data_IF_639332893577
#
_entry.id   IF_639332893577
#
_cell.length_a   1.000
_cell.length_b   1.000
_cell.length_c   1.000
_cell.angle_alpha   90.00
_cell.angle_beta   90.00
_cell.angle_gamma   90.00
#
_symmetry.space_group_name_H-M   'P 1'
#
loop_
_entity.id
_entity.type
_entity.pdbx_description
1 polymer ?
#
# COMPACT_ATOMS: atom_id res chain seq x y z
N UNK A 1 1.19 -8.12 13.44
CA UNK A 1 1.70 -9.03 12.69
C UNK A 1 2.67 -8.60 12.21
N UNK A 2 4.08 -9.21 12.31
CA UNK A 2 5.56 -8.74 11.80
C UNK A 2 5.16 -8.97 10.13
N UNK A 3 5.87 -8.10 9.92
CA UNK A 3 5.91 -7.75 8.17
C UNK A 3 7.55 -7.73 8.18
N UNK A 4 7.89 -9.15 7.06
CA UNK A 4 9.37 -8.84 6.66
C UNK A 4 10.06 -8.00 6.04
N UNK A 5 11.25 -7.90 6.13
CA UNK A 5 11.89 -6.69 5.29
C UNK A 5 12.44 -7.88 4.35
N UNK A 6 13.13 -8.62 4.63
CA UNK A 6 13.57 -9.43 3.28
C UNK A 6 12.38 -10.42 2.88
N UNK A 7 12.59 -10.37 1.47
CA UNK A 7 12.12 -11.58 0.34
C UNK A 7 12.66 -13.05 0.55
N UNK A 8 12.36 -13.74 0.18
CA UNK A 8 13.16 -15.21 -0.41
C UNK A 8 14.33 -14.88 -1.39
N UNK A 9 14.41 -14.63 -2.20
CA UNK A 9 15.01 -14.09 -3.41
C UNK A 9 16.15 -13.21 -2.66
N UNK A 10 16.10 -12.47 -1.17
CA UNK A 10 17.60 -12.32 -0.99
C UNK A 10 18.44 -13.47 -0.27
N UNK A 11 17.41 -14.25 0.54
CA UNK A 11 18.64 -15.76 1.03
C UNK A 11 19.13 -16.36 -0.33
N UNK A 12 18.80 -15.96 -1.38
CA UNK A 12 19.03 -17.27 -2.39
C UNK A 12 20.39 -16.57 -3.05
N UNK A 13 20.53 -15.37 -2.55
CA UNK A 13 21.99 -14.49 -3.12
C UNK A 13 22.98 -15.69 -1.80
N UNK A 14 23.22 -15.65 -0.84
CA UNK A 14 23.29 -16.17 0.28
C UNK A 14 23.82 -18.02 0.34
N UNK A 15 22.44 -18.46 -0.13
CA UNK A 15 22.41 -20.26 0.53
C UNK A 15 21.61 -20.79 -0.78
N UNK A 16 21.86 -21.87 -0.94
CA UNK A 16 20.86 -22.82 -2.51
C UNK A 16 19.89 -22.68 -1.97
N UNK A 17 18.70 -22.73 -3.02
CA UNK A 17 17.35 -23.51 -2.66
C UNK A 17 16.87 -24.52 -1.89
N UNK A 18 17.88 -25.17 -2.29
CA UNK A 18 17.11 -26.59 -1.32
C UNK A 18 17.89 -26.69 0.09
N UNK A 19 19.01 -26.13 0.42
CA UNK A 19 19.62 -25.60 1.54
C UNK A 19 18.26 -24.44 2.34
N UNK A 20 17.98 -23.67 2.10
CA UNK A 20 16.62 -23.02 2.04
C UNK A 20 15.53 -23.96 2.63
N UNK A 21 15.39 -24.79 1.90
CA UNK A 21 14.21 -25.44 2.27
C UNK A 21 13.85 -26.24 2.99
N UNK A 22 15.64 -26.71 2.82
CA UNK A 22 15.69 -27.82 4.67
C UNK A 22 15.64 -27.17 5.84
N UNK A 23 15.94 -25.91 5.34
CA UNK A 23 16.11 -25.22 6.99
C UNK A 23 14.61 -24.55 7.40
N UNK A 24 14.22 -24.40 6.05
CA UNK A 24 12.96 -24.52 6.62
C UNK A 24 11.85 -25.28 6.89
N UNK A 25 12.18 -25.83 6.37
CA UNK A 25 11.21 -27.62 6.18
C UNK A 25 9.53 -27.15 5.75
N UNK A 26 9.71 -25.97 5.18
CA UNK A 26 7.88 -25.39 4.64
C UNK A 26 7.24 -24.45 5.46
N UNK A 27 7.87 -24.45 6.93
CA UNK A 27 7.52 -23.89 7.61
C UNK A 27 8.06 -21.84 7.85
N UNK A 28 7.31 -21.32 6.84
CA UNK A 28 7.11 -19.67 6.85
C UNK A 28 7.21 -18.93 8.20
N UNK A 29 7.19 -19.28 9.45
CA UNK A 29 7.17 -18.95 10.92
C UNK A 29 8.58 -18.91 11.33
N UNK A 30 9.54 -19.64 10.41
CA UNK A 30 11.11 -19.67 10.94
C UNK A 30 11.81 -18.39 10.24
N UNK A 31 11.20 -18.36 9.23
CA UNK A 31 12.00 -16.83 8.88
C UNK A 31 11.59 -15.63 9.39
N UNK A 32 10.22 -15.76 9.99
CA UNK A 32 9.25 -14.28 10.95
C UNK A 32 10.51 -14.50 12.20
N UNK A 33 10.52 -15.76 12.80
CA UNK A 33 11.24 -15.58 13.87
C UNK A 33 13.00 -15.11 13.45
N UNK A 34 13.43 -15.66 12.91
CA UNK A 34 14.97 -15.39 12.42
C UNK A 34 15.05 -14.27 12.08
N UNK A 35 14.32 -13.51 11.32
CA UNK A 35 14.46 -12.20 10.94
C UNK A 35 13.88 -10.94 11.87
N UNK A 36 12.86 -11.82 12.42
CA UNK A 36 12.57 -10.57 14.21
C UNK A 36 13.79 -10.64 14.88
N UNK A 37 14.50 -11.45 15.16
CA UNK A 37 15.40 -11.68 15.60
C UNK A 37 16.64 -10.66 15.53
N UNK A 38 17.20 -11.33 14.12
CA UNK A 38 18.12 -10.27 13.77
C UNK A 38 18.08 -8.91 13.17
N UNK A 39 16.52 -8.45 13.24
CA UNK A 39 16.34 -6.84 13.24
C UNK A 39 15.97 -6.27 14.46
N UNK A 40 15.99 -6.94 15.80
CA UNK A 40 16.24 -6.62 16.69
C UNK A 40 17.61 -6.52 17.23
N UNK A 41 19.06 -7.34 16.74
CA UNK A 41 20.25 -7.11 17.15
C UNK A 41 20.17 -5.91 16.25
N UNK A 42 19.94 -5.47 15.03
CA UNK A 42 20.28 -4.12 14.01
C UNK A 42 19.72 -3.01 14.52
N UNK A 43 18.44 -3.10 14.96
CA UNK A 43 18.11 -1.92 15.74
C UNK A 43 18.85 -1.59 17.45
N UNK A 44 18.87 -2.46 18.19
CA UNK A 44 19.85 -2.08 19.32
C UNK A 44 20.82 -1.50 19.20
N UNK A 45 21.69 -1.74 17.86
CA UNK A 45 23.09 -1.39 17.29
C UNK A 45 22.65 0.12 16.71
N UNK A 46 22.09 0.16 16.04
CA UNK A 46 22.09 1.44 15.39
C UNK A 46 20.87 2.53 16.01
N UNK A 47 20.40 2.35 16.79
CA UNK A 47 19.29 3.39 16.92
C UNK A 47 19.27 4.60 17.84
N UNK A 48 20.51 4.51 17.98
CA UNK A 48 21.42 5.67 19.06
C UNK A 48 21.29 6.40 17.92
N UNK A 49 22.14 6.24 16.95
CA UNK A 49 22.56 7.47 15.93
C UNK A 49 21.88 7.60 14.47
N UNK A 50 20.72 6.53 14.33
CA UNK A 50 20.28 6.13 12.95
C UNK A 50 18.91 5.95 13.35
N UNK A 51 18.12 6.57 11.91
CA UNK A 51 16.97 5.96 11.84
C UNK A 51 16.65 4.87 11.00
N UNK A 52 17.22 3.95 11.87
CA UNK A 52 17.21 2.83 11.03
C UNK A 52 15.64 1.91 11.51
N UNK A 53 14.85 2.25 11.94
CA UNK A 53 13.20 1.52 12.01
C UNK A 53 12.38 2.33 10.53
N UNK A 54 12.83 3.50 10.51
CA UNK A 54 12.08 4.21 9.18
C UNK A 54 13.13 3.67 8.09
N UNK A 55 14.14 3.08 7.80
CA UNK A 55 14.70 2.23 6.65
C UNK A 55 14.34 1.23 6.24
N UNK A 56 13.95 0.64 8.09
CA UNK A 56 13.39 -0.69 7.79
C UNK A 56 12.01 -0.57 7.21
N UNK A 57 11.10 0.41 8.03
CA UNK A 57 10.25 0.27 7.43
C UNK A 57 9.77 0.70 5.97
N UNK A 58 10.60 1.57 5.52
CA UNK A 58 10.63 1.72 3.76
C UNK A 58 10.89 -0.31 2.92
N UNK A 59 11.67 -0.63 3.54
CA UNK A 59 11.00 -2.05 2.71
C UNK A 59 10.01 -2.81 3.30
N UNK A 60 9.26 -3.22 4.55
CA UNK A 60 8.28 -3.41 5.17
C UNK A 60 7.09 -3.26 4.73
N UNK A 61 6.96 -1.85 3.68
CA UNK A 61 5.97 -1.35 3.86
C UNK A 61 5.73 -1.59 2.04
N UNK A 62 6.44 -2.43 1.53
CA UNK A 62 6.33 -3.06 -0.06
C UNK A 62 5.23 -3.98 0.07
N UNK A 63 4.36 -3.27 -1.04
CA UNK A 63 3.15 -4.22 -1.06
C UNK A 63 3.24 -5.16 -2.30
N UNK A 64 2.13 -6.34 -2.54
CA UNK A 64 2.26 -7.19 -3.67
C UNK A 64 1.23 -5.90 -4.66
N UNK A 65 1.01 -6.12 -5.91
CA UNK A 65 0.62 -5.51 -6.85
C UNK A 65 -0.83 -5.47 -6.40
N UNK A 66 -1.99 -4.96 -6.70
CA UNK A 66 -3.03 -5.32 -6.21
C UNK A 66 -4.49 -3.95 -7.40
N UNK A 67 -4.71 -4.56 -8.26
CA UNK A 67 -5.40 -4.09 -9.02
C UNK A 67 -6.76 -2.99 -8.57
N UNK A 68 -6.99 -3.22 -6.76
CA UNK A 68 -8.00 -2.30 -6.29
C UNK A 68 -7.10 -1.41 -5.65
N UNK A 69 -6.61 -0.79 -6.02
CA UNK A 69 -4.93 -0.26 -5.29
C UNK A 69 -4.48 0.93 -5.94
N UNK A 70 -4.95 2.24 -5.94
CA UNK A 70 -4.34 3.29 -7.10
C UNK A 70 -2.39 3.73 -6.22
N UNK A 71 -1.63 3.68 -7.28
CA UNK A 71 -0.34 3.73 -6.87
C UNK A 71 0.59 4.92 -7.56
N UNK A 72 0.68 5.87 -6.60
CA UNK A 72 1.45 7.18 -7.33
C UNK A 72 3.07 7.09 -7.66
N UNK A 73 3.15 7.66 -8.45
CA UNK A 73 4.48 7.92 -8.97
C UNK A 73 5.47 7.61 -7.71
N UNK A 74 6.68 7.23 -7.69
CA UNK A 74 7.73 6.78 -6.26
C UNK A 74 7.51 6.22 -5.80
N UNK A 75 6.48 5.39 -5.43
CA UNK A 75 6.36 4.15 -4.19
C UNK A 75 6.96 3.09 -4.91
N UNK A 76 6.99 1.59 -4.32
CA UNK A 76 7.32 0.72 -4.11
C UNK A 76 6.73 -0.19 -4.53
N UNK A 77 6.46 -1.56 -5.44
CA UNK A 77 5.94 -2.76 -5.07
C UNK A 77 6.28 -3.76 -5.38
N UNK A 78 5.89 -5.22 -4.97
CA UNK A 78 5.81 -6.50 -5.49
C UNK A 78 5.41 -6.67 -6.81
N UNK A 79 5.55 -7.20 -7.88
CA UNK A 79 5.12 -6.79 -9.61
C UNK A 79 5.98 -8.54 -9.83
N UNK A 80 5.49 -9.18 -10.10
CA UNK A 80 6.26 -10.83 -10.50
C UNK A 80 6.92 -11.44 -9.83
N UNK A 81 7.20 -10.86 -8.52
CA UNK A 81 8.19 -11.18 -7.72
C UNK A 81 9.18 -10.62 -7.84
N UNK A 82 9.44 -9.51 -8.08
CA UNK A 82 10.66 -8.46 -7.95
C UNK A 82 9.69 -7.18 -7.44
N UNK A 83 10.80 -6.26 -7.07
CA UNK A 83 10.46 -4.98 -6.38
C UNK A 83 10.53 -3.96 -7.46
N UNK A 84 9.55 -3.00 -7.94
CA UNK A 84 9.34 -2.20 -9.15
C UNK A 84 8.92 -0.37 -8.53
N UNK A 85 9.55 0.35 -9.15
CA UNK A 85 9.35 1.69 -8.68
C UNK A 85 8.13 1.67 -9.36
N UNK A 86 7.44 2.48 -9.44
CA UNK A 86 6.39 3.32 -10.25
C UNK A 86 6.30 4.43 -10.71
N UNK A 87 6.80 4.76 -11.60
CA UNK A 87 7.35 5.65 -12.42
C UNK A 87 6.40 6.19 -13.21
N UNK A 88 5.42 5.91 -13.62
CA UNK A 88 3.48 6.65 -13.97
C UNK A 88 2.61 5.86 -13.18
N UNK A 89 2.17 6.78 -12.51
CA UNK A 89 0.86 6.28 -11.95
C UNK A 89 0.02 5.09 -12.51
N UNK A 90 -0.21 4.54 -11.43
CA UNK A 90 -0.97 3.41 -11.72
C UNK A 90 -2.68 3.19 -11.04
N UNK A 91 -4.09 3.64 -11.74
CA UNK A 91 -4.86 3.93 -11.23
C UNK A 91 -5.42 2.44 -11.06
N UNK A 92 -6.60 2.11 -9.49
CA UNK A 92 -6.87 0.92 -9.18
C UNK A 92 -8.39 1.28 -10.06
N UNK A 93 -9.36 0.09 -9.74
CA UNK A 93 -10.08 -0.05 -10.55
C UNK A 93 -11.31 0.96 -9.38
N UNK A 94 -12.59 1.41 -9.76
CA UNK A 94 -14.00 1.81 -9.01
C UNK A 94 -14.58 1.11 -8.80
N UNK A 95 -15.21 1.15 -7.71
CA UNK A 95 -16.87 0.67 -7.43
C UNK A 95 -17.49 1.52 -7.44
N UNK A 96 -18.61 1.47 -8.21
CA UNK A 96 -20.25 2.20 -7.84
C UNK A 96 -20.37 2.47 -6.61
N UNK A 97 -21.22 3.37 -6.31
CA UNK A 97 -21.58 4.41 -4.63
C UNK A 97 -22.71 4.71 -4.44
N UNK A 98 -23.89 4.11 -3.36
CA UNK A 98 -25.20 4.12 -3.83
C UNK A 98 -25.00 5.03 -1.82
N UNK A 99 -24.18 5.51 -1.52
CA UNK A 99 -24.01 6.73 -0.25
C UNK A 99 -22.66 7.62 0.09
N UNK A 100 -22.58 8.36 0.82
CA UNK A 100 -21.28 8.84 0.34
C UNK A 100 -20.34 8.08 1.69
N UNK A 101 -19.19 7.94 1.69
CA UNK A 101 -18.37 7.57 2.83
C UNK A 101 -17.05 8.26 3.19
N UNK A 102 -17.33 9.52 2.67
CA UNK A 102 -16.39 10.34 3.32
C UNK A 102 -17.08 12.07 3.28
N UNK A 103 -17.17 12.90 4.69
CA UNK A 103 -17.41 13.85 4.70
C UNK A 103 -16.11 14.67 5.41
N UNK A 104 -16.37 15.87 4.93
CA UNK A 104 -15.24 17.27 4.82
C UNK A 104 -15.31 17.71 6.28
N UNK A 105 -14.25 17.37 7.18
CA UNK A 105 -14.64 17.82 8.52
C UNK A 105 -14.46 19.65 9.05
N UNK A 106 -15.59 20.18 9.29
CA UNK A 106 -14.86 21.35 9.62
C UNK A 106 -14.71 21.93 10.53
N UNK A 107 -14.76 21.33 11.49
CA UNK A 107 -14.19 21.29 13.62
C UNK A 107 -12.16 21.98 13.46
N UNK A 108 -12.17 23.18 13.57
CA UNK A 108 -11.10 23.91 13.70
C UNK A 108 -10.49 23.76 15.12
N UNK A 109 -10.98 22.51 15.90
CA UNK A 109 -10.55 22.21 17.40
C UNK A 109 -9.68 21.26 17.13
N UNK A 110 -9.24 20.45 15.75
CA UNK A 110 -8.63 19.12 15.69
C UNK A 110 -7.07 19.69 14.75
N UNK A 111 -6.28 19.18 15.93
CA UNK A 111 -4.85 19.15 15.40
C UNK A 111 -4.49 18.60 14.48
N UNK A 112 -4.52 19.16 13.04
CA UNK A 112 -3.63 18.05 11.94
C UNK A 112 -2.49 16.93 11.91
N UNK A 113 -1.80 17.43 12.88
CA UNK A 113 -0.41 17.16 13.10
C UNK A 113 -0.77 15.78 14.12
N UNK A 114 -2.07 15.51 14.57
CA UNK A 114 -2.67 14.36 15.40
C UNK A 114 -3.29 13.44 14.13
N UNK A 115 -3.96 13.74 13.09
CA UNK A 115 -4.90 12.86 12.67
C UNK A 115 -3.64 12.16 11.94
N UNK A 116 -3.53 10.82 11.81
CA UNK A 116 -2.91 9.91 10.60
C UNK A 116 -3.96 9.84 9.09
N UNK A 117 -2.79 9.90 8.41
CA UNK A 117 -2.64 10.11 6.52
C UNK A 117 -3.57 8.87 6.47
N UNK A 118 -4.21 9.53 5.42
CA UNK A 118 -5.15 8.34 4.64
C UNK A 118 -4.53 7.38 4.08
N UNK A 119 -4.66 6.00 4.18
CA UNK A 119 -4.18 4.77 3.22
C UNK A 119 -4.75 3.60 3.03
N UNK A 120 -4.88 3.50 1.45
CA UNK A 120 -6.01 2.16 0.70
C UNK A 120 -5.45 1.06 1.51
N UNK A 121 -4.34 0.62 2.23
CA UNK A 121 -4.61 -0.46 3.20
C UNK A 121 -5.22 -0.52 4.00
N UNK A 122 -5.86 0.27 4.83
CA UNK A 122 -6.76 0.54 5.96
C UNK A 122 -8.13 0.04 6.03
N UNK A 123 -8.40 -0.40 6.91
CA UNK A 123 -10.00 -0.34 6.99
C UNK A 123 -10.93 0.67 7.88
N UNK A 124 -11.61 0.98 7.63
CA UNK A 124 -12.62 2.79 8.25
C UNK A 124 -13.81 2.20 8.70
N UNK A 125 -14.28 3.05 9.68
CA UNK A 125 -15.43 2.65 10.44
C UNK A 125 -15.94 4.01 10.62
N UNK A 126 -17.60 4.29 10.84
CA UNK A 126 -18.27 5.85 11.12
C UNK A 126 -17.68 6.16 11.82
N UNK A 127 -16.96 7.32 11.96
CA UNK A 127 -16.59 8.24 12.97
C UNK A 127 -15.19 8.38 12.93
N UNK A 128 -14.44 7.58 11.67
CA UNK A 128 -12.84 7.30 11.64
C UNK A 128 -12.31 9.09 11.18
N UNK A 129 -11.17 9.48 11.22
CA UNK A 129 -11.03 10.50 10.91
C UNK A 129 -9.64 10.57 10.33
N UNK A 130 -9.25 11.06 8.99
CA UNK A 130 -8.24 10.94 8.20
C UNK A 130 -8.25 12.03 7.47
N UNK A 131 -6.34 12.33 7.27
CA UNK A 131 -5.89 13.66 6.81
C UNK A 131 -5.41 12.70 5.23
N UNK A 132 -5.90 13.60 4.07
CA UNK A 132 -5.99 13.66 3.10
C UNK A 132 -5.90 14.63 2.11
N UNK A 133 -4.85 14.79 1.78
CA UNK A 133 -4.07 16.14 0.58
C UNK A 133 -4.33 17.24 2.05
N UNK A 134 -3.77 17.35 3.52
CA UNK A 134 -3.94 18.74 4.31
C UNK A 134 -5.68 18.69 4.21
N UNK A 135 -6.28 18.22 4.23
CA UNK A 135 -8.10 18.07 4.55
C UNK A 135 -8.33 16.81 5.65
N UNK A 136 -9.17 17.26 6.68
CA UNK A 136 -9.73 15.91 7.40
C UNK A 136 -10.70 15.87 6.83
N UNK A 137 -10.92 14.36 6.65
CA UNK A 137 -12.48 13.65 6.31
C UNK A 137 -12.84 12.60 7.99
N UNK A 138 -14.10 12.71 7.90
CA UNK A 138 -14.90 11.53 8.69
C UNK A 138 -15.27 10.61 7.95
N UNK A 139 -15.45 9.41 8.39
CA UNK A 139 -15.77 8.45 7.71
C UNK A 139 -17.09 8.47 8.23
N UNK A 140 -17.92 7.96 7.08
CA UNK A 140 -19.83 7.77 7.22
C UNK A 140 -20.40 6.89 7.25
N UNK A 141 -19.64 5.43 5.95
CA UNK A 141 -20.01 4.70 5.95
C UNK A 141 -18.45 3.66 5.88
N UNK A 142 -19.05 2.61 6.55
CA UNK A 142 -17.60 1.94 6.77
C UNK A 142 -17.10 1.35 5.24
N UNK A 143 -15.85 1.01 4.99
CA UNK A 143 -14.99 0.81 3.76
C UNK A 143 -13.65 0.96 3.89
N UNK A 144 -12.84 0.65 3.02
CA UNK A 144 -11.30 0.31 2.80
C UNK A 144 -11.15 -1.40 2.40
N UNK A 145 -9.63 -1.70 2.49
CA UNK A 145 -8.68 -2.68 2.23
C UNK A 145 -9.50 -4.10 2.62
N UNK A 146 -10.02 -4.60 3.86
CA UNK A 146 -10.35 -5.80 4.35
C UNK A 146 -12.01 -6.07 3.96
N UNK A 147 -12.71 -5.31 3.65
CA UNK A 147 -13.95 -5.30 2.96
C UNK A 147 -14.00 -5.21 1.62
N UNK A 148 -13.00 -5.30 0.74
CA UNK A 148 -13.12 -5.17 -0.81
C UNK A 148 -13.79 -3.75 -1.26
N UNK A 149 -13.41 -2.99 -0.42
CA UNK A 149 -14.21 -1.49 -0.81
C UNK A 149 -13.28 -0.27 -0.45
N UNK A 150 -12.81 -0.13 -1.51
CA UNK A 150 -11.38 1.00 -1.22
C UNK A 150 -12.24 2.47 -1.86
N UNK A 151 -12.65 3.30 -0.83
CA UNK A 151 -13.40 4.86 -0.97
C UNK A 151 -12.20 5.67 -1.04
N UNK A 152 -11.22 6.26 -1.40
CA UNK A 152 -10.86 7.00 -1.72
C UNK A 152 -11.11 8.65 -1.24
N UNK A 153 -11.18 9.75 -0.25
CA UNK A 153 -11.60 10.86 -0.28
C UNK A 153 -11.66 11.86 -1.41
N UNK A 154 -13.27 12.54 -2.02
CA UNK A 154 -12.95 12.95 -3.36
C UNK A 154 -12.81 12.05 -4.60
N UNK A 155 -12.60 10.89 -4.42
CA UNK A 155 -12.57 10.37 -5.86
C UNK A 155 -14.11 9.33 -5.88
N UNK A 156 -14.63 9.62 -6.68
CA UNK A 156 -15.68 8.84 -7.41
C UNK A 156 -15.32 8.78 -8.87
N UNK A 157 -16.30 7.48 -9.59
CA UNK A 157 -15.95 7.10 -10.92
C UNK A 157 -17.18 6.79 -11.81
N UNK A 158 -18.06 6.20 -10.86
CA UNK A 158 -19.78 6.36 -11.04
C UNK A 158 -20.60 7.35 -11.00
N UNK A 159 -21.81 8.02 -12.05
CA UNK A 159 -22.73 8.49 -11.60
C UNK A 159 -24.10 7.62 -11.65
N UNK A 160 -24.66 8.13 -10.39
CA UNK A 160 -26.13 7.19 -10.90
C UNK A 160 -26.89 7.95 -11.84
N UNK A 161 -27.58 7.08 -12.04
CA UNK A 161 -28.92 7.23 -13.54
C UNK A 161 -29.91 7.07 -12.28
N UNK A 162 -30.77 8.30 -12.72
CA UNK A 162 -32.20 8.19 -11.96
C UNK A 162 -32.69 7.41 -13.28
N UNK A 163 -33.65 5.66 -12.23
CA UNK A 163 -34.69 5.11 -13.05
C UNK A 163 -36.12 5.27 -12.47
N UNK A 164 -36.75 4.85 -13.76
CA UNK A 164 -38.23 4.59 -13.84
C UNK A 164 -38.68 4.12 -13.78
N UNK A 165 -40.11 3.49 -13.30
CA UNK A 165 -40.84 2.08 -13.91
C UNK A 165 -41.27 2.25 -15.35
N UNK A 166 -40.89 1.21 -15.84
CA UNK A 166 -41.69 0.83 -16.82
C UNK A 166 -43.24 1.37 -17.47
N UNK A 167 -44.05 2.05 -18.51
CA UNK A 167 -44.75 2.28 -18.54
C UNK A 167 -45.30 2.30 -20.34
N UNK A 168 -46.01 2.05 -20.81
CA UNK A 168 -46.35 2.34 -22.22
C UNK A 168 -46.32 3.46 -22.67
N UNK A 169 -45.76 3.99 -22.70
CA UNK A 169 -45.17 5.30 -22.98
C UNK A 169 -43.58 5.68 -23.87
N UNK A 170 -43.63 6.53 -24.71
CA UNK A 170 -42.37 7.02 -25.70
C UNK A 170 -41.17 7.22 -25.13
N UNK A 171 -39.95 7.12 -24.96
CA UNK A 171 -38.92 6.77 -24.31
C UNK A 171 -37.52 7.27 -24.92
N UNK A 172 -37.03 8.04 -24.71
CA UNK A 172 -35.52 8.75 -25.70
C UNK A 172 -34.87 7.75 -25.82
N UNK A 173 -33.85 7.20 -26.65
CA UNK A 173 -32.67 5.95 -26.69
C UNK A 173 -31.71 6.69 -25.58
N UNK A 174 -31.62 5.33 -25.24
CA UNK A 174 -30.83 4.92 -23.94
C UNK A 174 -31.65 5.64 -22.47
N UNK A 175 -33.05 5.49 -22.64
CA UNK A 175 -33.58 5.82 -21.25
C UNK A 175 -33.48 4.50 -20.12
N UNK A 176 -33.67 4.79 -19.00
CA UNK A 176 -33.41 3.50 -18.22
C UNK A 176 -34.42 3.30 -17.53
N UNK A 177 -34.90 2.06 -17.59
CA UNK A 177 -36.58 1.86 -16.71
C UNK A 177 -36.38 0.20 -16.25
N UNK A 178 -37.39 0.28 -15.06
CA UNK A 178 -37.38 -0.71 -13.81
C UNK A 178 -38.72 -1.55 -14.16
N UNK A 179 -37.88 -3.37 -14.74
CA UNK A 179 -39.26 -3.70 -15.35
C UNK A 179 -38.97 -4.97 -14.49
N UNK A 180 -40.06 -5.81 -13.88
CA UNK A 180 -39.84 -7.05 -13.18
C UNK A 180 -38.73 -7.57 -12.25
N UNK A 181 -38.59 -6.43 -11.43
CA UNK A 181 -36.95 -6.56 -10.65
C UNK A 181 -36.01 -6.35 -11.44
N UNK A 182 -35.64 -6.13 -13.16
CA UNK A 182 -34.89 -5.82 -13.75
C UNK A 182 -34.25 -4.51 -14.10
N UNK A 183 -33.33 -3.89 -14.77
CA UNK A 183 -33.22 -2.76 -15.16
C UNK A 183 -32.86 -2.51 -16.34
N UNK A 184 -33.37 -1.97 -17.51
CA UNK A 184 -33.05 -2.39 -18.78
C UNK A 184 -33.02 -0.80 -19.52
N UNK A 185 -32.44 -0.58 -20.53
CA UNK A 185 -32.16 0.48 -21.39
C UNK A 185 -32.59 0.41 -22.87
N UNK A 186 -33.28 1.67 -23.28
CA UNK A 186 -33.45 1.54 -24.72
C UNK A 186 -32.27 1.61 -25.54
N UNK A 187 -31.50 0.48 -26.56
CA UNK A 187 -30.65 0.49 -27.23
C UNK A 187 -30.92 0.69 -29.05
N UNK A 188 -32.32 1.07 -29.36
CA UNK A 188 -32.58 0.99 -30.63
C UNK A 188 -34.21 1.72 -30.53
N UNK A 189 -34.32 2.19 -31.42
CA UNK A 189 -35.62 2.52 -32.53
C UNK A 189 -36.07 1.97 -33.47
N UNK A 190 -35.41 0.95 -33.71
CA UNK A 190 -35.76 0.47 -35.48
C UNK A 190 -37.13 -0.33 -34.89
N UNK A 191 -38.02 -0.62 -35.39
CA UNK A 191 -39.26 -1.09 -34.87
C UNK A 191 -39.86 -1.07 -33.63
N UNK A 192 -39.15 0.30 -33.13
CA UNK A 192 -39.75 0.07 -31.39
C UNK A 192 -41.33 0.57 -31.14
N UNK A 193 -41.73 -0.39 -30.31
CA UNK A 193 -43.32 0.27 -30.31
C UNK A 193 -43.23 0.11 -28.24
N UNK A 194 -44.03 1.48 -28.24
CA UNK A 194 -44.02 1.89 -26.76
C UNK A 194 -44.58 0.62 -25.81
N UNK A 195 -45.82 0.36 -26.40
CA UNK A 195 -46.91 -0.72 -25.97
C UNK A 195 -46.11 -2.15 -25.80
N UNK A 196 -44.98 -2.84 -26.20
CA UNK A 196 -44.31 -3.80 -25.95
C UNK A 196 -43.22 -3.57 -25.15
N UNK A 197 -43.15 -4.85 -23.76
CA UNK A 197 -42.81 -4.27 -22.28
C UNK A 197 -41.01 -4.99 -22.90
N UNK A 198 -39.85 -4.45 -22.08
CA UNK A 198 -38.90 -4.83 -21.93
C UNK A 198 -38.40 -6.05 -22.28
N UNK A 199 -39.20 -7.15 -22.03
CA UNK A 199 -39.06 -8.43 -22.15
C UNK A 199 -38.89 -9.23 -23.33
N UNK A 200 -40.08 -8.59 -23.67
CA UNK A 200 -40.45 -9.20 -25.50
C UNK A 200 -40.03 -8.22 -26.22
N UNK A 201 -39.60 -7.42 -26.32
CA UNK A 201 -38.72 -6.49 -26.92
C UNK A 201 -37.30 -6.54 -27.23
N UNK A 202 -37.31 -6.39 -28.68
CA UNK A 202 -35.79 -6.70 -29.26
C UNK A 202 -34.57 -5.24 -28.77
N UNK A 203 -35.63 -3.78 -28.81
CA UNK A 203 -35.60 -2.65 -28.69
C UNK A 203 -35.01 -2.58 -27.10
N UNK A 204 -34.53 -3.07 -26.16
CA UNK A 204 -34.34 -3.29 -24.87
C UNK A 204 -33.11 -4.30 -24.50
N UNK A 205 -32.51 -3.03 -24.00
CA UNK A 205 -31.05 -4.23 -23.73
C UNK A 205 -31.59 -4.04 -22.20
N UNK A 206 -30.72 -5.59 -21.16
CA UNK A 206 -30.79 -5.64 -19.85
C UNK A 206 -29.70 -4.89 -19.44
N UNK A 207 -29.90 -4.38 -18.57
CA UNK A 207 -28.74 -4.25 -17.79
C UNK A 207 -27.76 -5.38 -16.38
N UNK A 208 -26.11 -5.62 -17.14
CA UNK A 208 -25.67 -6.30 -15.89
C UNK A 208 -25.25 -5.82 -14.88
N UNK A 209 -25.29 -6.66 -13.96
CA UNK A 209 -24.65 -6.50 -12.61
C UNK A 209 -23.18 -6.26 -12.80
N UNK A 210 -22.42 -5.08 -12.11
CA UNK A 210 -21.61 -4.54 -11.84
C UNK A 210 -20.57 -5.42 -11.13
N UNK A 211 -19.68 -6.23 -12.03
CA UNK A 211 -18.81 -7.36 -12.06
C UNK A 211 -17.37 -6.53 -11.28
N UNK A 212 -16.68 -6.97 -10.65
CA UNK A 212 -15.60 -5.86 -9.97
C UNK A 212 -14.69 -6.64 -10.75
N UNK A 213 -14.64 -8.00 -11.05
CA UNK A 213 -13.26 -8.80 -12.08
C UNK A 213 -13.67 -8.42 -13.55
N UNK A 214 -14.66 -7.59 -13.96
CA UNK A 214 -14.44 -7.53 -15.48
C UNK A 214 -13.97 -6.13 -15.32
N UNK A 215 -12.60 -5.52 -16.04
CA UNK A 215 -11.96 -4.73 -16.75
C UNK A 215 -11.94 -3.63 -17.78
N UNK A 216 -13.16 -4.20 -18.62
CA UNK A 216 -13.30 -3.18 -19.81
C UNK A 216 -14.43 -2.83 -20.14
N UNK A 217 -15.14 -1.94 -19.00
CA UNK A 217 -16.22 -0.68 -18.97
C UNK A 217 -15.33 -0.12 -19.91
N UNK A 218 -16.51 0.43 -21.02
CA UNK A 218 -16.57 1.84 -22.04
C UNK A 218 -17.06 3.06 -21.09
N UNK A 219 -16.06 4.42 -21.34
CA UNK A 219 -16.19 5.24 -20.77
C UNK A 219 -16.98 5.83 -21.78
N UNK A 220 -18.40 5.52 -21.35
CA UNK A 220 -19.33 6.03 -22.43
C UNK A 220 -21.04 6.99 -21.41
N UNK A 221 -21.32 7.41 -21.84
CA UNK A 221 -22.84 7.80 -20.56
C UNK A 221 -23.80 6.48 -20.84
N UNK A 222 -23.89 5.86 -21.51
CA UNK A 222 -24.58 4.52 -22.04
C UNK A 222 -24.12 3.43 -21.25
N UNK A 223 -22.76 3.36 -20.35
CA UNK A 223 -22.32 2.31 -20.68
C UNK A 223 -23.05 1.97 -19.29
N UNK A 224 -23.58 1.31 -18.99
CA UNK A 224 -24.92 0.95 -17.78
C UNK A 224 -24.44 -0.15 -17.28
N UNK A 225 -24.36 -0.05 -15.71
CA UNK A 225 -24.12 -1.14 -15.00
C UNK A 225 -25.19 -1.09 -13.79
N UNK A 226 -25.74 -1.91 -12.91
CA UNK A 226 -26.14 -2.24 -11.89
C UNK A 226 -25.65 -2.59 -10.75
N UNK A 227 -25.68 -1.79 -9.31
CA UNK A 227 -25.23 -2.38 -8.11
C UNK A 227 -26.25 -1.64 -6.97
N UNK A 228 -26.48 -2.56 -6.09
CA UNK A 228 -26.76 -2.38 -5.17
C UNK A 228 -28.39 -1.79 -5.34
N UNK A 229 -29.47 -2.52 -6.52
CA UNK A 229 -30.35 -1.76 -6.75
C UNK A 229 -30.74 -0.36 -7.90
N UNK A 230 -29.30 -0.12 -7.59
CA UNK A 230 -29.10 1.27 -8.41
C UNK A 230 -28.22 1.07 -9.84
N UNK A 231 -28.65 2.11 -10.99
CA UNK A 231 -28.09 1.86 -12.24
C UNK A 231 -27.05 3.00 -12.03
N UNK A 232 -25.94 3.11 -12.99
CA UNK A 232 -24.85 3.70 -13.14
C UNK A 232 -24.02 3.71 -14.02
N UNK A 233 -23.13 5.15 -14.57
CA UNK A 233 -22.37 4.86 -15.83
C UNK A 233 -21.20 5.43 -15.37
N UNK A 234 -20.19 5.44 -15.95
CA UNK A 234 -18.92 5.51 -15.88
C UNK A 234 -18.91 7.22 -16.27
N UNK A 235 -18.14 7.86 -15.22
CA UNK A 235 -17.96 9.73 -15.53
C UNK A 235 -16.57 9.50 -15.56
N UNK A 236 -15.38 8.67 -15.17
CA UNK A 236 -14.33 8.99 -15.58
C UNK A 236 -13.48 7.43 -16.02
N UNK A 237 -12.49 7.30 -16.17
CA UNK A 237 -11.77 5.82 -16.44
C UNK A 237 -12.02 4.79 -15.00
N UNK A 238 -12.64 4.01 -15.01
CA UNK A 238 -12.98 3.17 -13.71
C UNK A 238 -12.12 2.07 -13.70
N UNK A 239 -11.74 1.36 -15.01
CA UNK A 239 -10.82 0.18 -15.28
C UNK A 239 -10.05 0.31 -14.46
N UNK A 240 -9.00 -0.88 -13.84
CA UNK A 240 -7.81 -0.93 -13.22
C UNK A 240 -6.67 -0.49 -14.83
N UNK A 241 -5.45 0.24 -14.05
CA UNK A 241 -4.87 0.21 -15.19
C UNK A 241 -3.84 -0.90 -15.43
N UNK A 242 -3.31 -1.86 -16.70
CA UNK A 242 -2.56 -2.67 -16.82
C UNK A 242 -0.88 -2.65 -16.46
N UNK A 243 -0.31 -2.71 -15.54
CA UNK A 243 0.69 -2.13 -15.18
C UNK A 243 1.80 -3.20 -16.32
N UNK A 244 2.70 -2.18 -17.16
CA UNK A 244 3.73 -3.00 -17.88
C UNK A 244 5.30 -2.06 -16.98
N UNK A 245 6.10 -3.31 -17.33
CA UNK A 245 7.65 -3.01 -17.24
C UNK A 245 8.35 -2.47 -18.22
N UNK A 246 8.94 -0.49 -17.76
CA UNK A 246 9.46 -0.27 -18.44
C UNK A 246 8.81 1.12 -19.03
N UNK A 247 7.22 0.65 -19.15
CA UNK A 247 5.75 2.26 -19.09
C UNK A 247 5.67 2.45 -17.34
N UNK A 248 4.86 1.82 -17.12
CA UNK A 248 4.43 1.98 -15.59
C UNK A 248 5.37 1.77 -14.32
N UNK A 249 6.36 0.75 -14.72
CA UNK A 249 7.19 0.24 -13.81
C UNK A 249 8.35 -0.28 -14.11
N UNK A 250 9.55 0.31 -13.18
CA UNK A 250 10.88 0.65 -13.36
C UNK A 250 11.74 -0.92 -12.14
N UNK A 251 12.59 -1.74 -12.68
CA UNK A 251 13.23 -2.06 -11.44
C UNK A 251 14.14 -1.81 -10.29
N UNK A 252 13.73 -1.55 -9.72
CA UNK A 252 14.32 -0.55 -8.18
C UNK A 252 13.94 -1.12 -7.04
N UNK A 253 14.86 -1.50 -6.43
CA UNK A 253 15.08 -2.41 -4.81
C UNK A 253 15.34 -0.58 -3.98
N UNK A 254 14.25 -0.24 -3.47
CA UNK A 254 14.52 1.70 -2.11
C UNK A 254 14.96 0.68 -1.10
N UNK A 255 15.37 -0.60 -0.83
CA UNK A 255 15.91 -0.59 0.46
C UNK A 255 17.46 -0.88 0.80
N UNK A 256 17.73 -0.45 1.51
CA UNK A 256 19.29 -0.14 1.72
C UNK A 256 20.03 -1.00 1.83
N UNK A 257 21.12 -1.12 1.11
CA UNK A 257 22.14 -2.61 0.33
C UNK A 257 22.48 -2.87 1.56
N UNK A 258 22.75 -2.08 2.39
CA UNK A 258 24.09 -2.70 3.52
C UNK A 258 23.23 -3.38 5.02
N UNK A 259 22.11 -2.90 5.41
CA UNK A 259 20.67 -3.82 5.95
C UNK A 259 20.66 -4.85 5.77
N UNK A 260 20.49 -4.72 3.80
CA UNK A 260 20.04 -6.10 3.61
C UNK A 260 20.97 -7.29 3.70
N UNK A 261 22.20 -6.50 3.21
CA UNK A 261 23.39 -7.57 2.85
C UNK A 261 23.68 -8.28 4.56
N UNK A 262 23.59 -7.15 5.41
CA UNK A 262 23.98 -8.23 7.04
C UNK A 262 22.94 -7.98 7.59
N UNK A 263 21.63 -8.04 7.58
CA UNK A 263 20.26 -9.06 8.24
C UNK A 263 19.94 -10.04 7.54
N UNK A 264 20.56 -10.30 6.04
CA UNK A 264 20.35 -11.58 5.53
C UNK A 264 21.10 -12.00 6.02
N UNK A 265 22.19 -12.11 6.35
CA UNK A 265 23.52 -12.89 7.18
C UNK A 265 23.05 -13.31 8.29
N UNK A 266 22.48 -12.35 9.57
CA UNK A 266 22.16 -12.48 10.66
C UNK A 266 20.94 -13.40 10.80
N UNK A 267 19.85 -13.34 9.70
CA UNK A 267 18.38 -13.81 10.00
C UNK A 267 18.98 -15.25 9.40
N UNK A 268 20.09 -15.60 8.07
CA UNK A 268 20.34 -16.84 7.93
C UNK A 268 21.37 -17.70 9.55
N UNK A 269 22.17 -17.60 10.10
CA UNK A 269 22.65 -17.56 11.24
C UNK A 269 21.44 -18.07 12.40
N UNK A 270 20.56 -17.38 12.67
CA UNK A 270 19.46 -17.44 13.84
C UNK A 270 18.50 -18.43 12.85
N UNK A 271 18.21 -18.73 12.09
CA UNK A 271 17.83 -19.82 11.22
C UNK A 271 18.35 -20.73 11.32
N UNK A 272 19.48 -20.88 11.27
CA UNK A 272 20.34 -21.99 11.30
C UNK A 272 20.75 -22.69 12.67
N UNK A 273 20.80 -22.01 13.57
CA UNK A 273 20.49 -21.70 15.25
C UNK A 273 19.20 -22.65 15.74
N UNK A 274 18.14 -21.71 15.09
CA UNK A 274 16.81 -22.30 15.57
C UNK A 274 16.88 -24.11 15.07
N UNK A 275 17.76 -24.53 14.26
CA UNK A 275 17.11 -25.98 13.70
C UNK A 275 18.56 -26.88 14.00
N UNK A 276 19.43 -26.25 14.13
CA UNK A 276 20.55 -27.40 14.05
C UNK A 276 21.44 -26.80 15.15
N UNK A 277 21.61 -26.37 16.30
CA UNK A 277 22.43 -25.09 16.81
C UNK A 277 23.38 -25.31 17.18
N UNK A 278 24.09 -26.79 17.30
CA UNK A 278 25.31 -27.99 17.31
C UNK A 278 25.88 -28.04 16.06
N UNK A 279 25.31 -27.49 14.65
CA UNK A 279 25.98 -27.55 13.35
C UNK A 279 25.48 -26.76 12.54
N UNK A 280 26.48 -25.20 13.20
CA UNK A 280 26.39 -24.45 12.05
C UNK A 280 27.64 -24.32 11.29
N UNK A 281 27.59 -23.74 10.40
CA UNK A 281 28.75 -23.75 9.20
C UNK A 281 29.84 -22.63 9.46
N UNK A 282 31.07 -23.22 9.81
CA UNK A 282 32.27 -22.22 9.91
C UNK A 282 31.79 -20.24 8.97
N UNK A 283 31.48 -20.62 7.85
CA UNK A 283 31.09 -19.95 7.12
C UNK A 283 30.11 -18.84 7.42
N UNK A 284 28.87 -19.62 8.00
CA UNK A 284 27.45 -18.82 8.62
C UNK A 284 28.27 -18.10 10.23
N UNK A 285 28.88 -18.56 10.39
CA UNK A 285 29.63 -17.92 11.74
C UNK A 285 30.44 -16.86 11.86
N UNK A 286 31.11 -16.91 10.42
CA UNK A 286 32.16 -15.78 10.18
C UNK A 286 30.95 -14.50 9.94
N UNK A 287 29.99 -15.21 8.66
CA UNK A 287 29.51 -13.76 8.30
C UNK A 287 28.35 -13.21 9.02
N UNK A 288 28.13 -14.03 10.35
CA UNK A 288 27.79 -13.30 11.60
C UNK A 288 28.68 -12.57 12.22
N UNK A 289 29.94 -12.80 12.67
CA UNK A 289 30.77 -11.78 13.27
C UNK A 289 31.22 -11.21 12.39
N UNK A 290 31.17 -11.05 11.12
CA UNK A 290 31.38 -9.80 10.17
C UNK A 290 30.10 -8.51 10.03
N UNK A 291 29.28 -9.07 10.31
CA UNK A 291 28.30 -8.49 10.60
C UNK A 291 27.79 -7.81 11.63
N UNK A 292 28.26 -8.70 12.81
CA UNK A 292 28.46 -7.98 14.24
C UNK A 292 29.34 -7.11 14.60
N UNK A 293 30.74 -7.19 13.42
CA UNK A 293 31.59 -6.17 13.67
C UNK A 293 31.05 -4.83 12.99
N UNK A 294 30.70 -5.44 11.43
CA UNK A 294 29.96 -3.52 11.08
C UNK A 294 29.03 -3.26 11.71
N UNK A 295 28.05 -3.90 12.53
CA UNK A 295 27.28 -3.19 13.65
C UNK A 295 27.53 -2.45 14.39
N UNK A 296 28.89 -3.21 15.33
CA UNK A 296 29.47 -2.13 16.10
C UNK A 296 30.38 -1.20 16.00
N UNK A 297 30.95 -1.15 14.56
CA UNK A 297 31.63 0.23 13.87
C UNK A 297 30.75 1.27 13.64
N UNK A 298 29.62 0.85 13.03
CA UNK A 298 28.46 1.52 12.10
C UNK A 298 27.60 2.33 13.59
N UNK A 299 27.17 1.96 14.77
CA UNK A 299 27.30 2.32 16.09
C UNK A 299 28.31 3.32 16.54
N UNK A 300 29.48 2.76 16.57
CA UNK A 300 31.05 3.90 16.87
C UNK A 300 31.29 5.03 15.98
N UNK A 301 30.07 5.22 14.63
CA UNK A 301 30.16 6.43 13.57
C UNK A 301 31.67 6.00 13.03
N UNK A 302 32.40 5.10 12.95
CA UNK A 302 33.79 4.41 12.30
C UNK A 302 33.31 4.22 11.05
N UNK A 303 32.37 4.49 10.64
CA UNK A 303 31.64 3.85 9.10
C UNK A 303 30.43 4.50 8.76
N UNK A 304 30.21 4.68 7.51
CA UNK A 304 28.68 4.97 7.33
C UNK A 304 27.75 4.31 6.87
N UNK A 305 26.86 3.79 7.24
CA UNK A 305 25.82 2.82 6.50
C UNK A 305 25.20 2.87 5.61
N UNK A 306 24.87 4.25 5.25
CA UNK A 306 24.23 5.11 4.32
C UNK A 306 23.24 4.94 4.65
N UNK A 307 22.46 5.01 6.23
CA UNK A 307 21.24 5.49 6.66
C UNK A 307 21.09 6.76 7.43
N UNK A 308 19.91 7.38 7.17
CA UNK A 308 19.97 8.70 7.49
C UNK A 308 20.00 8.84 9.01
N UNK A 309 20.97 10.37 9.60
CA UNK A 309 21.57 10.09 11.22
C UNK A 309 19.85 10.60 11.71
N UNK A 310 19.98 10.19 12.96
CA UNK A 310 18.78 10.96 14.06
C UNK A 310 19.19 12.34 14.01
N UNK A 311 18.46 13.50 13.74
CA UNK A 311 18.76 15.33 14.45
C UNK A 311 17.93 14.92 15.56
N UNK A 312 19.14 16.48 16.45
CA UNK A 312 18.51 16.96 17.65
C UNK A 312 17.40 18.26 17.43
N UNK A 313 16.77 18.67 18.33
CA UNK A 313 15.82 19.74 18.29
C UNK A 313 16.38 20.87 17.50
N UNK A 314 18.23 21.24 17.36
CA UNK A 314 18.55 21.97 16.35
C UNK A 314 18.98 21.66 15.08
N UNK A 315 18.21 20.27 14.46
CA UNK A 315 18.07 19.72 13.62
C UNK A 315 19.51 19.61 13.02
N UNK A 316 20.45 19.00 13.85
CA UNK A 316 21.77 18.75 13.81
C UNK A 316 21.91 17.48 13.93
N UNK A 317 22.67 16.44 13.42
CA UNK A 317 23.09 15.06 13.60
C UNK A 317 23.17 14.74 15.10
N UNK A 318 22.58 13.97 16.13
CA UNK A 318 23.08 13.87 17.03
C UNK A 318 24.15 13.06 17.39
N UNK A 319 24.76 13.61 17.93
CA UNK A 319 26.66 13.14 18.72
C UNK A 319 26.31 12.22 19.77
N UNK A 320 26.99 10.98 19.81
CA UNK A 320 27.78 10.54 20.96
C UNK A 320 27.07 11.39 22.39
N UNK A 321 26.86 10.81 23.31
CA UNK A 321 26.87 12.35 24.62
C UNK A 321 28.40 12.07 25.19
N UNK A 322 29.36 11.37 24.66
CA UNK A 322 30.37 11.31 25.23
C UNK A 322 31.51 12.61 24.79
N UNK A 323 31.00 12.75 23.65
CA UNK A 323 31.15 14.29 22.65
C UNK A 323 30.72 14.83 22.76
N UNK A 324 29.48 15.14 22.76
CA UNK A 324 28.48 16.16 23.30
C UNK A 324 29.45 17.28 24.68
N UNK A 325 29.86 16.83 25.69
CA UNK A 325 30.68 17.48 26.39
C UNK A 325 31.71 18.08 25.66
N UNK A 326 31.94 17.71 24.43
CA UNK A 326 33.20 18.44 24.52
C UNK A 326 31.94 19.75 22.68
N UNK A 327 32.05 20.37 23.44
CA UNK A 327 31.29 21.63 22.56
C UNK A 327 31.61 21.53 20.99
N UNK A 328 31.06 21.34 20.17
CA UNK A 328 31.26 21.47 18.47
C UNK A 328 31.40 22.62 18.13
N UNK A 329 30.09 23.66 18.38
CA UNK A 329 30.08 25.16 18.89
C UNK A 329 30.03 25.50 19.84
N UNK A 330 30.63 26.42 19.92
CA UNK A 330 30.54 27.31 21.61
C UNK A 330 29.59 28.40 21.17
N UNK A 331 28.37 28.52 21.96
CA UNK A 331 27.54 28.98 22.37
C UNK A 331 28.04 29.79 23.72
N UNK A 332 28.78 31.03 24.15
CA UNK A 332 28.40 31.56 25.31
C UNK A 332 27.31 32.23 26.24
N UNK A 333 26.35 32.04 25.48
CA UNK A 333 24.85 31.79 26.16
C UNK A 333 24.33 30.49 26.26
N UNK A 334 24.59 29.75 25.92
CA UNK A 334 24.04 28.21 26.44
C UNK A 334 25.25 27.41 27.41
N UNK A 335 26.02 27.83 27.85
CA UNK A 335 27.29 27.27 28.40
C UNK A 335 27.19 26.91 30.12
N UNK A 336 26.37 25.68 30.05
CA UNK A 336 26.45 25.54 31.63
C UNK A 336 27.23 25.78 32.66
N UNK A 337 28.65 26.13 32.12
CA UNK A 337 29.09 26.73 33.01
C UNK A 337 29.63 28.29 33.34
N UNK A 338 29.00 28.50 32.60
CA UNK A 338 28.96 30.32 32.85
C UNK A 338 27.29 30.45 33.30
N UNK A 339 27.02 30.42 34.59
CA UNK A 339 26.01 30.74 34.99
C UNK A 339 26.19 32.05 35.41
#
# INVERSE_FOLDING_TARGET
MYRRFLNNNDYLGIITPEVLAQLTRGNGEHFVRAEEAAEASVVEYLSENYEVEKELAKGKCIADYDRRVTYPVGVHIYFEGQIHEVIRSISGYRKPATKTFWEKCVDTCIDMKQVSGYTQFKTYYPGDKVNYNGVIYSCLAENGYKFDDIRIPMVAGWLEVETSLWHPVEYPLWSVVEYEDGFFTLVSLDNFDSNVDPMASSCWGAIADYDSAYNAYELSENEYVVYDRHVFYPETDINADEPSVGFNLALHDPRNYNLKKHLVRLAVYELTKLIAPNNVSVVRIRDYEDSMRWLSDAAKLRLTPQIPRKLDETRKPVTDWQLATFQTDYDPYKNPWMI
#
